data_IF_567351932034
#
_entry.id   IF_567351932034
#
_cell.length_a   1.000
_cell.length_b   1.000
_cell.length_c   1.000
_cell.angle_alpha   90.00
_cell.angle_beta   90.00
_cell.angle_gamma   90.00
#
_symmetry.space_group_name_H-M   'P 1'
#
loop_
_entity.id
_entity.type
_entity.pdbx_description
1 polymer ?
#
# COMPACT_ATOMS: atom_id res chain seq x y z
N UNK A 1 -19.75 -0.02 11.75
CA UNK A 1 -19.82 -0.60 10.26
C UNK A 1 -20.84 -1.67 10.60
N UNK A 2 -22.09 -1.25 10.09
CA UNK A 2 -23.52 -1.82 10.65
C UNK A 2 -23.53 -2.56 12.08
N UNK A 3 -23.14 -1.27 13.11
CA UNK A 3 -23.13 -1.63 14.30
C UNK A 3 -21.80 -2.44 14.99
N UNK A 4 -20.72 -3.18 14.05
CA UNK A 4 -19.69 -3.08 14.22
C UNK A 4 -18.62 -2.20 14.64
N UNK A 5 -17.83 -2.50 15.56
CA UNK A 5 -16.93 -1.32 15.88
C UNK A 5 -15.77 -1.60 15.57
N UNK A 6 -15.52 -1.50 14.16
CA UNK A 6 -14.19 -2.06 13.74
C UNK A 6 -12.85 -1.21 14.69
N UNK A 7 -12.35 -2.30 14.73
CA UNK A 7 -10.66 -1.98 15.90
C UNK A 7 -9.70 -1.85 14.78
N UNK A 8 -9.21 -0.44 14.61
CA UNK A 8 -7.58 -0.35 14.30
C UNK A 8 -6.60 -0.92 14.65
N UNK A 9 -6.94 -2.43 15.17
CA UNK A 9 -6.40 -3.44 16.00
C UNK A 9 -4.48 -3.66 15.38
N UNK A 10 -4.56 -3.40 14.02
CA UNK A 10 -3.12 -2.96 13.34
C UNK A 10 -3.40 -1.86 14.18
N UNK A 11 -2.54 -1.56 15.12
CA UNK A 11 -1.99 -0.53 16.08
C UNK A 11 -1.10 0.11 14.61
N UNK A 12 -1.32 1.82 14.51
CA UNK A 12 -1.60 2.25 14.08
C UNK A 12 0.49 2.10 13.78
N UNK A 13 0.69 1.80 12.74
CA UNK A 13 2.24 1.47 12.12
C UNK A 13 2.39 2.60 10.88
N UNK A 14 2.85 3.96 12.07
CA UNK A 14 3.17 4.99 11.38
C UNK A 14 4.90 4.32 11.07
N UNK A 15 5.15 4.35 10.00
CA UNK A 15 6.68 4.42 9.28
C UNK A 15 7.47 4.76 10.32
N UNK A 16 8.38 3.98 11.11
CA UNK A 16 9.21 4.52 12.35
C UNK A 16 10.29 5.12 11.12
N UNK A 17 10.50 6.68 11.18
CA UNK A 17 12.10 6.51 9.87
C UNK A 17 12.90 6.34 10.88
N UNK A 18 13.83 5.71 9.75
CA UNK A 18 15.35 5.43 9.93
C UNK A 18 16.13 6.42 11.01
N UNK A 19 17.38 6.35 11.09
CA UNK A 19 17.97 7.10 12.47
C UNK A 19 18.09 8.75 11.37
N UNK A 20 18.39 9.56 11.90
CA UNK A 20 19.05 11.11 11.43
C UNK A 20 19.73 10.82 9.91
N UNK A 21 20.39 9.59 9.91
CA UNK A 21 21.46 9.47 8.56
C UNK A 21 20.49 8.41 7.94
N UNK A 22 20.92 8.47 6.55
CA UNK A 22 19.26 7.46 5.68
C UNK A 22 20.89 5.99 5.33
N UNK A 23 21.86 6.67 5.95
CA UNK A 23 22.15 4.95 6.13
C UNK A 23 22.39 3.94 7.68
N UNK A 24 21.18 4.30 8.33
CA UNK A 24 21.04 4.03 9.38
C UNK A 24 19.83 3.37 9.08
N UNK A 25 19.18 3.04 8.45
CA UNK A 25 17.96 2.07 8.01
C UNK A 25 18.25 1.20 6.95
N UNK A 26 18.41 -0.05 7.58
CA UNK A 26 18.25 -1.34 6.75
C UNK A 26 16.99 -1.98 6.14
N UNK A 27 16.29 -1.42 6.98
CA UNK A 27 14.76 -1.95 6.85
C UNK A 27 13.75 -0.67 6.45
N UNK A 28 13.54 -0.76 5.33
CA UNK A 28 12.51 0.74 5.36
C UNK A 28 11.17 0.16 5.70
N UNK A 29 10.74 0.95 6.85
CA UNK A 29 8.96 0.84 7.45
C UNK A 29 8.14 0.52 5.75
N UNK A 30 7.90 -0.22 6.06
CA UNK A 30 6.26 -0.77 4.86
C UNK A 30 5.08 -0.18 5.18
N UNK A 31 3.85 0.41 4.88
CA UNK A 31 2.69 0.80 5.27
C UNK A 31 1.96 -0.72 4.76
N UNK A 32 1.54 -1.45 5.85
CA UNK A 32 0.85 -2.74 6.23
C UNK A 32 -1.36 -2.04 5.74
N UNK A 33 -0.66 -0.71 5.48
CA UNK A 33 -2.32 -0.47 5.87
C UNK A 33 -2.87 -0.69 7.11
N UNK A 34 -4.80 -0.62 6.74
CA UNK A 34 -5.62 -0.76 8.20
C UNK A 34 -6.15 -1.43 7.87
N UNK A 35 -7.49 -2.03 8.77
CA UNK A 35 -8.68 -2.73 8.76
C UNK A 35 -9.42 -1.64 7.80
N UNK A 36 -9.86 -0.39 8.14
CA UNK A 36 -10.44 0.15 7.27
C UNK A 36 -10.17 0.37 5.78
N UNK A 37 -8.91 0.35 5.20
CA UNK A 37 -8.42 -0.08 4.00
C UNK A 37 -8.91 -0.59 3.24
N UNK A 38 -9.94 -2.04 3.88
CA UNK A 38 -10.24 -3.33 3.58
C UNK A 38 -11.48 -3.69 3.11
N UNK A 39 -12.30 -2.45 3.07
CA UNK A 39 -14.02 -2.01 3.43
C UNK A 39 -13.96 -2.13 1.51
N UNK A 40 -15.03 -2.85 1.19
CA UNK A 40 -15.46 -2.47 -0.37
C UNK A 40 -15.83 -0.93 -0.31
N UNK A 41 -15.69 -0.21 -1.31
CA UNK A 41 -16.79 1.43 -1.26
C UNK A 41 -17.75 0.75 -2.19
N UNK A 42 -17.85 -0.07 -3.21
CA UNK A 42 -18.80 -0.63 -3.78
C UNK A 42 -20.00 -1.15 -2.81
N UNK A 43 -19.82 -1.56 -1.91
CA UNK A 43 -20.66 -1.83 -0.58
C UNK A 43 -21.45 -0.88 0.51
N UNK A 44 -20.81 0.25 0.14
CA UNK A 44 -21.65 1.51 1.22
C UNK A 44 -22.43 2.01 0.31
N UNK A 45 -23.23 2.35 1.26
CA UNK A 45 -24.55 3.39 1.15
C UNK A 45 -24.36 4.55 1.99
N UNK A 46 -23.97 4.99 3.17
CA UNK A 46 -23.52 6.28 3.50
C UNK A 46 -22.37 5.97 4.92
N UNK A 47 -21.91 6.82 4.54
CA UNK A 47 -20.50 7.36 5.87
C UNK A 47 -21.16 8.94 6.27
N UNK A 48 -21.83 8.72 7.83
CA UNK A 48 -21.95 9.54 8.36
C UNK A 48 -20.53 10.17 9.74
N UNK A 49 -20.63 11.23 9.80
CA UNK A 49 -19.44 11.74 10.59
C UNK A 49 -19.69 12.62 11.94
N UNK A 50 -19.49 11.62 13.25
CA UNK A 50 -20.39 12.10 14.16
C UNK A 50 -18.71 12.75 15.26
N UNK A 51 -18.65 14.25 15.05
CA UNK A 51 -17.52 14.65 14.99
C UNK A 51 -17.90 15.25 17.60
N UNK A 52 -17.03 15.23 17.69
CA UNK A 52 -16.81 16.04 19.17
C UNK A 52 -17.79 15.20 20.07
N UNK A 53 -18.47 15.51 21.66
CA UNK A 53 -19.07 14.94 21.83
C UNK A 53 -20.62 13.57 22.29
N UNK A 54 -20.63 14.34 20.69
CA UNK A 54 -22.27 13.34 20.12
C UNK A 54 -21.43 12.12 19.89
N UNK A 55 -20.39 11.28 19.69
CA UNK A 55 -19.78 10.57 19.13
C UNK A 55 -19.31 9.95 20.69
N UNK A 56 -18.79 10.23 21.11
CA UNK A 56 -18.20 10.22 22.74
C UNK A 56 -19.68 9.60 23.55
N UNK A 57 -20.74 9.90 23.33
CA UNK A 57 -21.82 9.66 23.86
C UNK A 57 -22.00 8.81 23.56
N UNK A 58 -22.37 8.35 22.46
CA UNK A 58 -22.83 6.70 21.80
C UNK A 58 -21.70 5.75 21.54
N UNK A 59 -20.70 5.98 21.72
CA UNK A 59 -19.55 4.87 21.34
C UNK A 59 -18.30 5.22 22.43
N UNK A 60 -18.72 5.74 23.60
CA UNK A 60 -17.76 6.04 24.81
C UNK A 60 -16.18 6.11 24.48
N UNK A 61 -15.53 5.71 25.45
CA UNK A 61 -13.92 6.60 25.18
C UNK A 61 -13.02 5.85 23.76
N UNK A 62 -14.22 5.01 23.20
CA UNK A 62 -13.55 4.78 21.51
C UNK A 62 -14.44 5.89 21.14
N UNK A 63 -15.48 6.79 20.79
CA UNK A 63 -15.62 7.77 19.97
C UNK A 63 -14.97 9.44 20.62
N UNK A 64 -13.95 9.04 21.57
CA UNK A 64 -13.63 10.44 22.12
C UNK A 64 -13.30 11.56 20.89
N UNK A 65 -12.42 10.85 19.78
CA UNK A 65 -11.87 11.67 19.00
C UNK A 65 -13.03 11.67 17.78
N UNK A 66 -14.32 11.17 17.91
CA UNK A 66 -15.13 11.21 16.42
C UNK A 66 -15.47 10.09 16.30
N UNK A 67 -17.02 9.57 15.78
CA UNK A 67 -16.85 8.13 14.78
C UNK A 67 -17.77 8.19 13.50
N UNK A 68 -16.74 7.61 12.45
CA UNK A 68 -17.33 7.55 11.30
C UNK A 68 -18.71 5.89 11.31
N UNK A 69 -19.68 6.70 10.64
CA UNK A 69 -20.84 5.81 10.86
C UNK A 69 -21.02 5.27 9.58
N UNK A 70 -20.32 4.26 9.35
CA UNK A 70 -20.74 3.26 8.00
C UNK A 70 -22.01 2.42 8.18
N UNK A 71 -23.23 2.89 6.57
CA UNK A 71 -23.67 1.79 6.80
C UNK A 71 -23.35 1.40 5.30
N UNK A 72 -23.77 -0.15 5.30
CA UNK A 72 -23.21 -0.63 4.06
C UNK A 72 -25.27 -1.56 3.02
N UNK A 73 -24.79 -1.30 1.66
CA UNK A 73 -25.76 -1.68 0.89
C UNK A 73 -27.00 -3.03 1.65
N UNK A 74 -27.99 -2.63 1.33
CA UNK A 74 -28.99 -3.66 2.18
C UNK A 74 -29.95 -4.43 0.94
N UNK A 75 -30.57 -5.19 1.08
CA UNK A 75 -31.51 -5.59 -0.01
C UNK A 75 -32.33 -4.76 -0.19
N UNK A 76 -32.95 -4.72 -1.22
CA UNK A 76 -34.18 -3.59 -1.46
C UNK A 76 -35.59 -4.72 -1.52
N UNK A 77 -36.53 -4.21 -0.30
CA UNK A 77 -37.86 -4.73 -0.07
C UNK A 77 -38.87 -4.35 -0.74
N UNK A 78 -38.74 -3.03 -1.98
CA UNK A 78 -39.54 -3.02 -2.96
C UNK A 78 -39.22 -3.13 -4.61
N UNK A 79 -38.26 -4.56 -4.49
CA UNK A 79 -37.51 -5.00 -5.15
C UNK A 79 -38.55 -6.38 -5.54
N UNK A 80 -39.38 -6.61 -6.58
CA UNK A 80 -40.37 -7.44 -6.85
C UNK A 80 -39.75 -8.89 -7.66
N UNK A 81 -38.26 -8.37 -8.18
CA UNK A 81 -37.60 -9.45 -9.01
C UNK A 81 -35.91 -9.26 -8.66
N UNK A 82 -35.26 -10.20 -8.52
CA UNK A 82 -34.00 -10.19 -8.38
C UNK A 82 -33.34 -8.93 -9.50
N UNK A 83 -32.14 -8.25 -8.60
CA UNK A 83 -31.76 -6.94 -9.05
C UNK A 83 -30.50 -8.01 -9.47
N UNK A 84 -29.71 -7.30 -10.43
CA UNK A 84 -28.13 -8.04 -10.64
C UNK A 84 -27.98 -6.95 -11.67
N UNK A 85 -26.60 -6.48 -11.04
CA UNK A 85 -25.71 -5.20 -11.28
C UNK A 85 -24.21 -5.36 -11.21
N UNK A 86 -23.79 -5.24 -12.25
CA UNK A 86 -22.05 -5.40 -12.58
C UNK A 86 -21.73 -3.80 -12.90
N UNK A 87 -20.57 -3.77 -12.49
CA UNK A 87 -20.05 -2.61 -12.52
C UNK A 87 -18.11 -2.84 -12.93
N UNK A 88 -18.01 -1.90 -13.72
CA UNK A 88 -16.11 -2.35 -14.03
C UNK A 88 -15.65 -0.78 -14.32
N UNK A 89 -15.01 -0.49 -13.37
CA UNK A 89 -14.28 0.96 -13.27
C UNK A 89 -12.74 0.51 -13.60
N UNK A 90 -12.33 1.44 -14.34
CA UNK A 90 -10.80 1.84 -14.58
C UNK A 90 -9.97 3.11 -14.52
N UNK A 91 -9.02 2.94 -13.84
CA UNK A 91 -8.27 4.31 -14.03
C UNK A 91 -6.55 4.13 -14.51
N UNK A 92 -5.96 5.07 -14.96
CA UNK A 92 -4.88 4.92 -15.03
C UNK A 92 -4.05 6.00 -14.34
N UNK A 93 -2.82 5.81 -13.77
CA UNK A 93 -1.84 6.51 -13.36
C UNK A 93 -0.77 6.93 -13.19
N UNK A 94 -0.46 7.78 -13.05
CA UNK A 94 1.38 8.45 -13.67
C UNK A 94 1.42 9.30 -12.34
N UNK A 95 3.03 10.04 -12.09
CA UNK A 95 3.57 10.51 -11.54
C UNK A 95 3.14 12.15 -11.67
N UNK A 96 2.53 12.99 -10.85
CA UNK A 96 1.92 13.86 -11.30
C UNK A 96 2.89 15.71 -11.37
N UNK A 97 4.12 15.03 -10.27
CA UNK A 97 4.79 16.21 -10.62
C UNK A 97 6.30 15.88 -10.18
N UNK A 98 7.48 16.74 -10.51
CA UNK A 98 8.89 16.37 -10.66
C UNK A 98 9.75 17.67 -9.99
N UNK A 99 10.50 17.83 -9.34
CA UNK A 99 11.46 18.66 -8.86
C UNK A 99 11.63 19.34 -10.26
N UNK A 100 12.21 20.24 -10.80
CA UNK A 100 13.23 21.07 -11.08
C UNK A 100 14.56 20.53 -11.19
N UNK A 101 14.97 19.84 -11.52
CA UNK A 101 16.89 19.41 -11.71
C UNK A 101 17.95 19.97 -12.31
N UNK A 102 18.75 20.52 -12.06
CA UNK A 102 19.91 20.93 -12.98
C UNK A 102 20.69 20.11 -13.73
N UNK A 103 20.86 20.40 -14.86
CA UNK A 103 21.05 20.24 -16.13
C UNK A 103 22.67 20.53 -16.67
N UNK A 104 23.17 21.51 -15.64
CA UNK A 104 24.32 22.72 -16.13
C UNK A 104 25.68 21.68 -15.96
N UNK A 105 25.97 21.04 -15.01
CA UNK A 105 26.95 20.34 -14.11
C UNK A 105 26.87 18.91 -14.20
N UNK A 106 27.77 18.08 -14.05
CA UNK A 106 27.83 16.64 -13.98
C UNK A 106 28.44 16.33 -12.51
N UNK A 107 28.51 15.59 -12.46
CA UNK A 107 28.79 14.56 -11.06
C UNK A 107 30.59 15.20 -10.66
N UNK A 108 30.51 15.49 -9.33
CA UNK A 108 31.64 15.82 -8.84
C UNK A 108 31.08 17.29 -7.70
N UNK A 109 32.73 17.42 -7.26
CA UNK A 109 32.80 18.59 -5.96
C UNK A 109 33.16 19.63 -6.24
N UNK A 110 33.37 20.84 -5.29
CA UNK A 110 34.14 22.19 -5.47
C UNK A 110 34.57 22.71 -6.73
N UNK A 111 33.10 22.21 -8.19
CA UNK A 111 33.94 22.75 -9.17
C UNK A 111 34.70 22.68 -10.06
N UNK A 112 35.07 21.04 -9.57
CA UNK A 112 36.07 20.97 -10.85
C UNK A 112 35.88 21.03 -12.21
N UNK A 113 36.84 21.29 -12.70
CA UNK A 113 36.97 21.62 -14.37
C UNK A 113 36.82 20.14 -14.84
N UNK A 114 37.25 18.71 -14.52
CA UNK A 114 37.53 18.18 -15.08
C UNK A 114 37.20 16.06 -14.52
N UNK A 115 36.93 15.57 -15.32
CA UNK A 115 36.60 14.04 -14.48
C UNK A 115 37.15 12.56 -15.36
N UNK A 116 37.37 12.09 -14.42
CA UNK A 116 37.91 10.41 -14.42
C UNK A 116 37.31 9.45 -13.64
N UNK A 117 36.22 8.78 -13.77
CA UNK A 117 35.54 7.56 -13.18
C UNK A 117 36.43 6.49 -12.09
N UNK A 118 36.51 6.59 -11.34
CA UNK A 118 37.49 5.59 -10.20
C UNK A 118 39.11 6.55 -10.13
N UNK A 119 39.15 7.81 -10.57
CA UNK A 119 40.03 8.32 -10.50
C UNK A 119 40.82 9.62 -9.93
N UNK A 120 39.77 10.46 -10.39
CA UNK A 120 39.28 12.00 -9.95
C UNK A 120 38.86 12.00 -8.51
N UNK A 121 39.02 13.13 -7.80
CA UNK A 121 38.98 12.71 -6.39
C UNK A 121 37.07 13.27 -6.13
N UNK A 122 36.75 12.43 -5.80
CA UNK A 122 34.88 12.47 -5.53
C UNK A 122 34.44 11.89 -6.78
N UNK A 123 35.06 11.11 -8.10
CA UNK A 123 34.02 10.60 -8.96
C UNK A 123 32.91 9.43 -8.74
N UNK A 124 33.33 8.99 -6.95
CA UNK A 124 32.13 8.74 -6.59
C UNK A 124 31.46 9.59 -5.01
N UNK A 125 30.90 10.36 -6.17
CA UNK A 125 30.04 11.29 -5.59
C UNK A 125 28.35 11.40 -5.59
N UNK A 126 28.10 11.76 -4.75
CA UNK A 126 26.09 11.67 -4.46
C UNK A 126 25.63 13.56 -5.23
N UNK A 127 26.70 14.07 -5.69
CA UNK A 127 26.29 15.50 -5.92
C UNK A 127 26.95 15.71 -7.03
N UNK A 128 26.14 16.90 -7.99
CA UNK A 128 26.98 17.44 -9.44
C UNK A 128 26.98 18.77 -8.87
N UNK A 129 28.39 18.73 -8.66
CA UNK A 129 28.89 20.06 -8.48
C UNK A 129 30.10 20.34 -9.29
N UNK A 130 30.19 19.35 -10.55
CA UNK A 130 31.59 19.08 -10.74
C UNK A 130 31.62 19.76 -12.30
N UNK A 131 32.16 18.75 -13.70
CA UNK A 131 32.45 19.73 -14.54
C UNK A 131 31.21 20.39 -15.36
N UNK A 132 30.98 21.27 -15.96
CA UNK A 132 30.16 22.08 -16.98
C UNK A 132 29.81 21.00 -18.23
N UNK A 133 28.51 21.21 -18.83
CA UNK A 133 28.06 20.15 -20.06
C UNK A 133 28.63 21.01 -21.05
N UNK A 134 29.88 20.98 -21.45
CA UNK A 134 30.28 22.10 -22.79
C UNK A 134 30.95 20.82 -23.98
N UNK A 135 30.34 19.93 -23.92
CA UNK A 135 30.71 18.73 -25.27
C UNK A 135 32.28 17.93 -24.66
N UNK A 136 32.91 18.19 -23.72
CA UNK A 136 34.23 17.39 -23.38
C UNK A 136 33.72 15.75 -23.20
N UNK A 137 34.86 15.26 -23.24
CA UNK A 137 35.32 14.18 -23.03
C UNK A 137 35.41 13.51 -22.17
N UNK A 138 35.15 12.46 -21.11
CA UNK A 138 35.79 12.40 -19.70
C UNK A 138 35.64 10.21 -19.83
N UNK A 139 36.81 9.86 -19.41
CA UNK A 139 36.63 8.57 -19.14
C UNK A 139 35.57 8.29 -17.82
N UNK A 140 34.57 7.78 -18.22
CA UNK A 140 33.17 7.51 -17.54
C UNK A 140 32.73 6.08 -17.21
N UNK A 141 31.77 5.68 -16.11
CA UNK A 141 31.60 4.58 -16.18
C UNK A 141 31.39 3.81 -17.11
N UNK A 142 31.77 2.64 -17.53
CA UNK A 142 30.89 1.40 -18.62
C UNK A 142 30.22 0.34 -17.57
N UNK A 143 28.60 0.59 -18.48
CA UNK A 143 27.97 -0.45 -17.25
C UNK A 143 27.80 -1.94 -18.14
N UNK A 144 28.51 -1.75 -18.93
CA UNK A 144 28.47 -3.19 -19.58
C UNK A 144 30.05 -4.21 -18.79
N UNK A 145 30.99 -3.44 -18.78
CA UNK A 145 32.33 -4.04 -18.02
C UNK A 145 32.12 -3.83 -16.54
N UNK A 146 31.04 -2.63 -16.07
CA UNK A 146 31.11 -2.10 -14.87
C UNK A 146 32.54 -1.64 -13.95
N UNK A 147 32.78 -1.19 -14.89
CA UNK A 147 34.38 -0.68 -14.49
C UNK A 147 34.72 1.13 -15.39
N UNK A 148 35.79 1.74 -15.55
CA UNK A 148 36.04 2.42 -15.94
C UNK A 148 35.91 2.37 -17.36
N UNK A 149 35.60 3.37 -18.34
CA UNK A 149 35.42 3.19 -19.89
C UNK A 149 37.17 3.41 -20.31
N UNK A 150 37.67 2.37 -21.38
CA UNK A 150 38.79 2.46 -22.19
C UNK A 150 39.36 3.69 -23.14
N UNK A 151 37.94 4.17 -23.17
CA UNK A 151 37.65 5.14 -24.26
C UNK A 151 36.91 6.69 -23.43
N UNK A 152 36.84 7.47 -23.90
CA UNK A 152 36.85 8.89 -23.05
C UNK A 152 34.92 8.94 -24.08
N UNK A 153 34.33 9.11 -23.17
CA UNK A 153 32.47 8.72 -23.80
C UNK A 153 32.59 11.16 -23.38
N UNK A 154 31.18 10.74 -24.38
CA UNK A 154 30.77 12.02 -24.26
C UNK A 154 30.07 12.72 -22.70
N UNK A 155 30.56 14.01 -22.00
CA UNK A 155 29.86 14.52 -21.16
C UNK A 155 28.56 15.31 -21.45
N UNK A 156 27.57 14.59 -21.03
CA UNK A 156 26.03 15.16 -21.38
C UNK A 156 25.12 14.79 -20.59
N UNK A 157 24.19 15.71 -19.93
CA UNK A 157 22.84 15.79 -19.43
C UNK A 157 22.07 14.35 -19.61
N UNK A 158 21.97 13.78 -19.14
CA UNK A 158 20.75 12.92 -19.45
C UNK A 158 19.35 13.19 -18.12
N UNK A 159 18.51 14.19 -19.07
CA UNK A 159 17.62 14.87 -18.53
C UNK A 159 16.16 14.41 -18.48
N UNK A 160 15.86 14.34 -17.28
CA UNK A 160 14.13 13.53 -17.22
C UNK A 160 14.24 12.15 -16.96
N UNK A 161 15.64 11.33 -17.02
CA UNK A 161 15.43 10.10 -17.18
C UNK A 161 14.98 8.88 -15.78
N UNK A 162 15.20 9.61 -14.65
CA UNK A 162 14.44 9.84 -13.59
C UNK A 162 12.80 9.48 -13.52
N UNK A 163 12.14 9.92 -14.61
CA UNK A 163 10.66 9.39 -15.14
C UNK A 163 11.03 8.45 -15.59
N UNK A 164 11.58 7.75 -16.36
CA UNK A 164 11.44 6.52 -17.05
C UNK A 164 11.83 5.27 -16.43
N UNK A 165 12.15 5.51 -14.91
CA UNK A 165 11.98 4.46 -13.98
C UNK A 165 10.38 3.73 -13.44
N UNK A 166 9.19 5.35 -13.57
CA UNK A 166 8.14 4.89 -13.33
C UNK A 166 7.17 4.64 -14.37
N UNK A 167 6.64 3.64 -14.05
CA UNK A 167 5.63 3.22 -15.22
C UNK A 167 3.90 3.49 -15.11
N UNK A 168 3.09 3.77 -15.86
CA UNK A 168 2.05 4.08 -15.79
C UNK A 168 1.42 2.88 -14.81
N UNK A 169 0.61 3.05 -13.17
CA UNK A 169 -0.03 2.63 -12.61
C UNK A 169 -1.85 2.11 -13.50
N UNK A 170 -2.22 1.38 -13.04
CA UNK A 170 -3.68 0.88 -13.44
C UNK A 170 -4.02 0.18 -11.98
N UNK A 171 -5.65 0.67 -12.45
CA UNK A 171 -6.47 -0.03 -11.11
C UNK A 171 -7.89 -0.58 -11.38
N UNK A 172 -8.34 -1.70 -11.27
CA UNK A 172 -9.33 -2.19 -12.51
C UNK A 172 -10.19 -2.61 -11.46
N UNK A 173 -11.57 -2.47 -11.14
CA UNK A 173 -12.38 -2.94 -9.95
C UNK A 173 -13.34 -3.58 -10.91
N UNK A 174 -13.48 -4.93 -10.37
CA UNK A 174 -14.85 -5.33 -10.89
C UNK A 174 -15.97 -6.00 -10.10
N UNK A 175 -17.17 -5.29 -9.95
CA UNK A 175 -18.07 -5.60 -9.08
C UNK A 175 -19.46 -6.08 -9.31
N UNK A 176 -19.86 -7.46 -9.05
CA UNK A 176 -20.95 -8.30 -9.00
C UNK A 176 -22.02 -7.86 -7.70
N UNK A 177 -23.21 -7.71 -7.85
CA UNK A 177 -24.15 -7.24 -6.85
C UNK A 177 -25.55 -7.92 -7.47
N UNK A 178 -25.83 -8.98 -6.44
CA UNK A 178 -27.17 -9.33 -6.06
C UNK A 178 -28.31 -8.85 -5.34
N UNK A 179 -29.20 -8.16 -5.63
CA UNK A 179 -30.05 -8.15 -4.37
C UNK A 179 -31.30 -8.26 -4.76
N UNK A 180 -32.59 -8.42 -3.99
CA UNK A 180 -33.52 -8.93 -4.21
C UNK A 180 -35.07 -9.03 -2.65
N UNK A 181 -35.99 -9.31 -2.91
CA UNK A 181 -37.06 -9.46 -1.66
C UNK A 181 -37.61 -10.48 -2.28
N UNK A 182 -38.30 -11.73 -1.49
CA UNK A 182 -38.82 -13.00 -1.53
C UNK A 182 -39.45 -12.97 -0.15
N UNK A 183 -41.09 -12.68 -0.57
CA UNK A 183 -41.67 -12.78 0.84
C UNK A 183 -41.59 -11.70 1.88
N UNK A 184 -41.14 -12.02 2.59
CA UNK A 184 -40.69 -10.99 4.06
C UNK A 184 -39.17 -11.12 4.26
N UNK A 185 -38.45 -11.96 3.25
CA UNK A 185 -37.05 -11.76 3.62
C UNK A 185 -36.15 -11.13 2.20
N UNK A 186 -35.62 -10.02 2.51
CA UNK A 186 -34.69 -9.22 1.78
C UNK A 186 -32.96 -9.93 1.70
N UNK A 187 -32.41 -9.87 0.97
CA UNK A 187 -31.21 -10.58 0.41
C UNK A 187 -30.43 -9.14 -0.71
N UNK A 188 -28.95 -9.70 -0.29
CA UNK A 188 -28.26 -9.10 -1.23
C UNK A 188 -26.78 -9.49 -0.93
N UNK A 189 -26.42 -9.79 -1.92
CA UNK A 189 -24.62 -10.26 -2.07
C UNK A 189 -24.20 -9.96 -3.11
N UNK A 190 -22.74 -9.59 -2.62
CA UNK A 190 -21.49 -8.65 -3.84
C UNK A 190 -20.58 -9.86 -3.67
N UNK A 191 -19.71 -10.19 -5.03
CA UNK A 191 -18.23 -10.32 -4.82
C UNK A 191 -17.63 -8.82 -5.54
N UNK A 192 -16.43 -8.25 -5.38
CA UNK A 192 -15.55 -6.95 -5.97
C UNK A 192 -14.17 -8.00 -6.05
N UNK A 193 -13.71 -7.39 -6.96
CA UNK A 193 -12.42 -7.83 -7.61
C UNK A 193 -11.65 -6.61 -8.05
N UNK A 194 -10.88 -6.29 -7.57
CA UNK A 194 -9.94 -5.62 -7.77
C UNK A 194 -8.65 -5.28 -7.87
N UNK A 195 -7.87 -5.26 -8.71
CA UNK A 195 -6.53 -5.60 -9.12
C UNK A 195 -6.03 -3.69 -9.32
N UNK A 196 -4.46 -3.58 -8.73
CA UNK A 196 -4.00 -2.22 -8.71
C UNK A 196 -2.32 -2.67 -8.96
N UNK A 197 -1.99 -2.57 -10.11
CA UNK A 197 -0.80 -2.20 -10.39
C UNK A 197 -0.11 -0.57 -10.27
N UNK A 198 0.98 -0.26 -9.16
CA UNK A 198 1.24 1.13 -9.28
C UNK A 198 2.59 1.28 -9.71
N UNK A 199 2.59 2.85 -10.18
CA UNK A 199 4.07 3.52 -10.78
C UNK A 199 5.11 3.32 -10.73
N UNK A 200 5.01 2.39 -9.31
CA UNK A 200 6.55 1.91 -9.13
C UNK A 200 6.97 0.24 -9.96
N UNK A 201 7.69 -0.08 -10.36
CA UNK A 201 7.37 -1.45 -10.84
C UNK A 201 7.43 -2.29 -9.83
N UNK A 202 7.09 -3.40 -10.66
CA UNK A 202 7.04 -4.63 -9.56
C UNK A 202 6.37 -4.19 -7.57
N UNK A 203 5.82 -3.17 -7.83
CA UNK A 203 4.51 -3.24 -6.77
C UNK A 203 3.19 -2.61 -7.50
N UNK A 204 2.00 -3.90 -5.93
CA UNK A 204 1.09 -3.71 -6.31
C UNK A 204 0.14 -4.65 -5.55
N UNK A 205 -1.29 -4.07 -5.61
CA UNK A 205 -2.53 -4.93 -4.79
C UNK A 205 -3.51 -5.66 -5.08
N UNK A 206 -4.06 -7.31 -4.77
CA UNK A 206 -4.95 -7.28 -5.03
C UNK A 206 -5.54 -7.39 -3.99
N UNK A 207 -7.59 -6.93 -4.25
CA UNK A 207 -8.38 -7.16 -2.78
C UNK A 207 -9.71 -7.59 -3.27
N UNK A 208 -9.67 -8.66 -2.84
CA UNK A 208 -11.41 -9.54 -3.06
C UNK A 208 -12.09 -9.44 -1.91
N UNK A 209 -13.67 -8.66 -2.16
CA UNK A 209 -14.28 -8.53 -1.08
C UNK A 209 -15.36 -9.33 -1.22
N UNK A 210 -16.50 -9.85 -0.57
CA UNK A 210 -17.67 -10.76 -0.57
C UNK A 210 -18.29 -9.80 0.57
N UNK A 211 -19.60 -9.92 0.14
CA UNK A 211 -20.57 -9.03 1.30
C UNK A 211 -21.92 -9.70 1.57
N UNK A 212 -22.61 -10.06 2.17
CA UNK A 212 -24.29 -10.64 2.32
C UNK A 212 -24.77 -9.80 3.33
N UNK A 213 -25.83 -9.56 2.75
CA UNK A 213 -27.14 -8.93 3.96
C UNK A 213 -27.80 -9.79 3.54
N UNK A 214 -29.05 -9.82 4.79
CA UNK A 214 -29.78 -10.74 5.01
C UNK A 214 -31.19 -10.14 6.09
N UNK A 215 -32.41 -9.61 5.82
CA UNK A 215 -33.43 -9.57 6.70
C UNK A 215 -34.64 -10.54 6.52
N UNK A 216 -35.27 -10.62 7.58
CA UNK A 216 -36.13 -11.94 7.22
C UNK A 216 -36.99 -11.76 8.40
N UNK A 217 -37.98 -11.21 8.31
CA UNK A 217 -39.34 -11.19 9.76
C UNK A 217 -40.04 -12.82 9.26
N UNK A 218 -38.66 -13.99 10.15
CA UNK A 218 -39.25 -15.26 9.61
C UNK A 218 -40.83 -15.74 10.72
N UNK A 219 -41.12 -14.87 11.80
CA UNK A 219 -42.91 -14.81 11.73
C UNK A 219 -43.04 -13.59 12.32
N UNK A 220 -44.37 -12.98 12.57
CA UNK A 220 -44.83 -12.12 12.90
C UNK A 220 -44.17 -11.43 14.04
N UNK A 221 -43.64 -11.91 15.12
CA UNK A 221 -42.95 -11.68 15.99
C UNK A 221 -41.72 -11.03 15.76
N UNK A 222 -40.87 -12.31 15.30
CA UNK A 222 -39.29 -12.76 15.13
C UNK A 222 -38.93 -11.77 13.38
N UNK A 223 -38.18 -11.20 14.01
CA UNK A 223 -36.82 -10.64 12.57
C UNK A 223 -35.77 -11.15 12.82
N UNK A 224 -35.14 -11.55 11.89
CA UNK A 224 -33.37 -11.41 11.93
C UNK A 224 -32.84 -10.99 11.25
N UNK A 225 -31.59 -10.53 11.61
CA UNK A 225 -30.81 -9.72 10.39
C UNK A 225 -29.40 -9.94 10.46
N UNK A 226 -28.95 -10.05 9.33
CA UNK A 226 -27.52 -10.20 9.58
C UNK A 226 -26.75 -9.73 8.43
N UNK A 227 -25.37 -9.12 8.71
CA UNK A 227 -24.24 -8.36 7.73
C UNK A 227 -23.03 -8.66 7.68
N UNK A 228 -22.93 -9.19 6.78
CA UNK A 228 -21.02 -10.45 6.84
C UNK A 228 -20.41 -9.70 5.49
N UNK A 229 -19.25 -8.78 6.04
CA UNK A 229 -18.48 -9.14 5.08
C UNK A 229 -17.13 -9.36 5.58
N UNK A 230 -16.60 -9.80 4.31
CA UNK A 230 -15.00 -10.86 3.88
C UNK A 230 -14.23 -9.94 2.82
N UNK A 231 -13.21 -9.84 3.50
CA UNK A 231 -12.24 -9.05 2.36
C UNK A 231 -10.72 -9.21 2.70
N UNK A 232 -10.62 -9.95 1.36
CA UNK A 232 -9.17 -10.31 1.41
C UNK A 232 -7.89 -9.39 0.59
N UNK A 233 -6.93 -9.16 0.98
CA UNK A 233 -5.75 -7.81 0.40
C UNK A 233 -4.70 -8.43 0.41
N UNK A 234 -4.20 -8.80 -0.55
CA UNK A 234 -3.03 -9.20 -1.04
C UNK A 234 -1.68 -8.52 -2.00
N UNK A 235 -0.60 -8.91 -1.12
CA UNK A 235 0.70 -7.61 -2.15
C UNK A 235 1.78 -8.58 -1.88
N UNK A 236 2.30 -9.20 -3.41
CA UNK A 236 3.71 -9.50 -3.16
C UNK A 236 5.03 -8.92 -2.68
N UNK A 237 4.76 -7.60 -2.96
CA UNK A 237 5.80 -6.79 -2.54
C UNK A 237 4.89 -4.90 -2.94
N UNK A 238 5.03 -4.86 -1.58
CA UNK A 238 4.72 -3.28 -1.09
C UNK A 238 6.22 -2.29 -0.96
N UNK A 239 6.05 -1.09 -1.61
CA UNK A 239 6.87 -0.43 -1.58
C UNK A 239 7.49 -0.15 -0.02
N UNK A 240 8.94 -0.02 0.20
CA UNK A 240 9.61 0.61 1.80
C UNK A 240 8.87 2.17 1.46
N UNK A 241 9.03 2.67 2.39
CA UNK A 241 8.39 4.20 2.46
C UNK A 241 9.87 4.97 3.81
N UNK A 242 9.85 5.54 3.26
CA UNK A 242 10.74 6.51 4.44
C UNK A 242 12.18 7.34 3.75
N UNK A 243 12.95 7.41 4.82
CA UNK A 243 14.02 8.03 4.22
C UNK A 243 15.42 7.08 5.23
N UNK A 244 16.26 6.94 4.01
CA UNK A 244 17.07 5.44 3.96
C UNK A 244 17.87 4.78 2.66
N UNK A 245 18.57 4.39 2.60
CA UNK A 245 19.44 3.76 1.72
C UNK A 245 18.53 2.60 0.43
N UNK A 246 17.34 2.38 0.67
CA UNK A 246 16.69 1.23 0.15
C UNK A 246 15.17 2.49 -0.06
N UNK A 247 15.10 3.21 0.00
CA UNK A 247 14.06 4.80 -0.41
C UNK A 247 14.26 4.88 -1.53
N UNK A 248 13.12 5.23 -2.80
CA UNK A 248 13.61 4.93 -3.96
C UNK A 248 13.51 6.84 -4.23
N UNK A 249 12.59 7.49 -2.97
CA UNK A 249 12.82 9.23 -3.32
C UNK A 249 14.17 9.51 -2.60
N UNK A 250 14.82 9.06 -1.47
CA UNK A 250 16.03 9.18 -0.97
C UNK A 250 17.24 8.50 -2.50
N UNK A 251 17.28 8.17 -3.07
CA UNK A 251 17.92 7.71 -4.60
C UNK A 251 17.84 8.77 -5.29
N UNK A 252 16.60 9.20 -5.57
CA UNK A 252 16.19 10.35 -7.04
C UNK A 252 16.86 11.29 -6.23
N UNK A 253 17.08 11.64 -5.20
CA UNK A 253 18.06 13.13 -5.08
C UNK A 253 19.92 12.91 -5.47
N UNK A 254 20.06 11.57 -5.16
CA UNK A 254 21.34 11.55 -5.61
C UNK A 254 21.73 11.17 -6.42
N UNK A 255 20.92 10.73 -7.64
CA UNK A 255 21.14 10.20 -8.94
C UNK A 255 21.97 11.60 -9.55
N UNK A 256 23.10 11.27 -10.62
CA UNK A 256 23.49 11.58 -11.00
C UNK A 256 23.48 12.52 -12.82
N UNK A 257 23.70 13.83 -13.16
CA UNK A 257 22.89 14.69 -14.50
C UNK A 257 23.59 13.31 -15.30
N UNK A 258 25.29 13.09 -15.63
CA UNK A 258 26.10 12.36 -16.26
C UNK A 258 25.42 11.18 -16.72
N UNK A 259 24.62 10.82 -16.01
CA UNK A 259 24.57 9.18 -15.66
C UNK A 259 23.26 8.69 -16.62
N UNK A 260 23.20 7.71 -17.35
CA UNK A 260 21.52 7.04 -17.60
C UNK A 260 21.34 6.07 -16.73
N UNK A 261 20.04 6.21 -16.40
CA UNK A 261 19.34 5.15 -15.52
C UNK A 261 19.35 4.12 -15.74
N UNK A 262 19.10 3.34 -17.22
CA UNK A 262 19.36 2.34 -17.90
C UNK A 262 20.68 1.56 -17.11
N UNK A 263 21.73 2.04 -17.25
CA UNK A 263 22.95 1.39 -16.38
C UNK A 263 22.99 0.79 -15.09
N UNK A 264 21.58 0.87 -14.93
CA UNK A 264 21.46 0.50 -12.99
C UNK A 264 20.39 -0.48 -13.41
N UNK A 265 20.01 -1.24 -14.62
CA UNK A 265 19.33 -2.21 -15.12
C UNK A 265 19.83 -3.62 -14.64
N UNK A 266 21.35 -3.43 -14.77
CA UNK A 266 22.28 -4.44 -14.74
C UNK A 266 22.43 -4.59 -12.81
N UNK A 267 21.96 -4.50 -12.07
CA UNK A 267 22.09 -4.24 -10.66
C UNK A 267 23.26 -5.35 -10.20
N UNK A 268 23.31 -6.49 -10.64
CA UNK A 268 24.16 -7.19 -9.67
C UNK A 268 25.49 -7.19 -10.47
N UNK A 269 26.77 -7.22 -9.61
CA UNK A 269 27.99 -7.23 -9.76
C UNK A 269 27.93 -8.90 -10.93
N UNK A 270 29.37 -8.00 -11.76
CA UNK A 270 28.99 -9.48 -12.76
C UNK A 270 29.87 -10.19 -12.40
N UNK A 271 29.29 -11.72 -12.40
CA UNK A 271 29.91 -12.64 -11.80
C UNK A 271 30.01 -13.21 -10.58
N UNK A 272 29.14 -12.38 -9.86
CA UNK A 272 28.23 -12.06 -8.21
C UNK A 272 26.84 -11.82 -8.47
N UNK A 273 25.99 -12.88 -9.03
CA UNK A 273 24.48 -12.73 -9.24
C UNK A 273 24.08 -13.26 -7.73
N UNK A 274 23.16 -12.64 -7.35
CA UNK A 274 22.79 -12.86 -6.10
C UNK A 274 23.71 -12.82 -4.94
N UNK A 275 24.99 -12.05 -4.45
CA UNK A 275 25.45 -12.01 -3.78
C UNK A 275 25.98 -10.85 -3.47
N UNK A 276 26.26 -9.71 -4.58
CA UNK A 276 26.67 -8.69 -4.80
C UNK A 276 25.91 -7.59 -5.57
N UNK A 277 25.28 -6.22 -5.02
CA UNK A 277 24.85 -5.55 -5.56
C UNK A 277 25.45 -4.15 -6.34
N UNK A 278 25.58 -3.71 -7.26
CA UNK A 278 26.38 -2.91 -7.76
C UNK A 278 25.53 -1.55 -8.12
N UNK A 279 26.27 -0.62 -7.12
CA UNK A 279 25.67 0.60 -7.56
C UNK A 279 27.53 1.79 -7.82
N UNK A 280 27.14 2.15 -8.93
CA UNK A 280 28.62 3.06 -9.62
C UNK A 280 28.92 4.11 -9.00
N UNK A 281 27.79 5.09 -8.24
CA UNK A 281 28.78 6.31 -8.21
C UNK A 281 28.85 6.62 -6.37
N UNK A 282 28.25 5.46 -5.67
CA UNK A 282 28.24 5.59 -4.59
C UNK A 282 28.41 4.23 -3.62
N UNK A 283 28.56 3.89 -2.50
CA UNK A 283 28.32 2.56 -1.56
C UNK A 283 27.17 2.83 -0.77
N UNK A 284 25.77 3.92 -1.02
CA UNK A 284 24.76 4.41 -0.68
C UNK A 284 24.56 5.77 -1.67
N UNK A 285 23.07 5.59 -1.85
CA UNK A 285 21.72 4.39 -2.01
C UNK A 285 22.51 3.26 -2.17
N UNK A 286 20.78 2.20 -2.01
CA UNK A 286 21.28 0.53 -3.23
C UNK A 286 20.67 1.09 -4.51
N UNK A 287 20.54 0.55 -5.34
CA UNK A 287 20.21 0.17 -6.46
C UNK A 287 18.72 0.41 -6.61
N UNK A 288 18.18 1.14 -7.13
CA UNK A 288 16.78 1.35 -7.25
C UNK A 288 15.85 0.18 -7.99
N UNK A 289 16.69 -0.51 -9.38
CA UNK A 289 16.15 -1.96 -9.64
C UNK A 289 16.35 -2.79 -9.08
N UNK A 290 17.14 -3.19 -7.87
CA UNK A 290 17.50 -4.14 -7.18
C UNK A 290 16.83 -3.67 -5.66
N UNK A 291 16.24 -2.70 -5.49
CA UNK A 291 15.40 -2.74 -4.31
C UNK A 291 14.13 -2.75 -4.84
N UNK A 292 12.96 -2.84 -6.04
CA UNK A 292 12.18 -2.68 -6.47
C UNK A 292 12.08 -4.80 -6.87
N UNK A 293 13.15 -5.15 -6.82
CA UNK A 293 12.50 -6.70 -7.63
C UNK A 293 13.49 -7.82 -6.56
N UNK A 294 14.17 -7.21 -5.82
CA UNK A 294 14.76 -8.13 -4.68
C UNK A 294 14.25 -7.99 -3.00
N UNK A 295 14.19 -6.65 -2.59
CA UNK A 295 13.70 -6.03 -1.60
C UNK A 295 12.24 -6.27 -1.30
N UNK A 296 11.82 -7.55 -1.08
CA UNK A 296 10.59 -7.90 -1.18
C UNK A 296 9.62 -7.81 0.54
N UNK A 297 8.40 -7.22 0.27
CA UNK A 297 7.32 -7.10 1.22
C UNK A 297 6.17 -7.39 0.71
N UNK A 298 5.80 -8.86 1.26
CA UNK A 298 4.53 -9.53 0.76
C UNK A 298 3.66 -9.46 2.06
N UNK A 299 2.93 -9.33 1.56
CA UNK A 299 1.33 -9.14 2.66
C UNK A 299 0.30 -10.08 2.09
N UNK A 300 -0.91 -10.86 3.16
CA UNK A 300 -1.76 -11.43 2.87
C UNK A 300 -2.66 -10.83 4.40
N UNK A 301 -4.15 -10.16 3.88
CA UNK A 301 -4.58 -9.62 5.17
C UNK A 301 -6.17 -10.58 5.04
N UNK A 302 -6.74 -11.15 5.65
CA UNK A 302 -8.17 -11.88 6.08
C UNK A 302 -9.05 -11.24 6.82
N UNK A 303 -10.35 -10.25 6.36
CA UNK A 303 -10.75 -9.66 6.96
C UNK A 303 -12.36 -10.02 7.06
N UNK A 304 -12.61 -10.31 8.64
CA UNK A 304 -14.57 -10.44 8.30
C UNK A 304 -15.30 -9.67 9.61
N UNK A 305 -15.85 -9.07 8.46
CA UNK A 305 -16.72 -8.18 9.96
C UNK A 305 -18.21 -8.74 9.48
N UNK A 306 -18.68 -8.73 11.30
CA UNK A 306 -20.16 -8.59 10.01
C UNK A 306 -21.32 -8.70 12.23
N UNK A 307 -22.52 -9.01 11.67
CA UNK A 307 -23.05 -8.83 13.02
C UNK A 307 -24.58 -10.26 12.76
N UNK A 308 -25.41 -10.11 13.74
CA UNK A 308 -26.27 -11.36 13.58
C UNK A 308 -27.33 -10.15 14.71
N UNK A 309 -28.39 -10.18 14.08
CA UNK A 309 -29.60 -9.52 14.78
C UNK A 309 -30.45 -10.27 15.23
N UNK A 310 -31.43 -10.32 16.26
CA UNK A 310 -32.60 -10.81 16.48
C UNK A 310 -33.21 -10.48 17.24
N UNK A 311 -34.63 -9.98 16.67
CA UNK A 311 -35.81 -8.68 17.26
C UNK A 311 -37.18 -9.47 17.43
N UNK A 312 -37.39 -9.58 19.09
CA UNK A 312 -38.64 -10.55 19.07
C UNK A 312 -39.61 -10.03 19.52
N UNK A 313 -41.34 -9.55 18.92
CA UNK A 313 -42.01 -8.88 20.23
C UNK A 313 -42.82 -9.73 21.09
N UNK A 314 -42.72 -9.19 22.42
CA UNK A 314 -43.03 -10.06 23.63
C UNK A 314 -44.61 -10.06 23.54
N UNK A 315 -44.78 -8.81 23.53
CA UNK A 315 -46.54 -8.33 23.33
C UNK A 315 -46.25 -6.95 22.62
N UNK A 316 -47.59 -6.52 22.72
CA UNK A 316 -47.55 -5.05 21.46
C UNK A 316 -46.99 -4.31 21.88
N UNK A 317 -46.53 -4.13 23.20
CA UNK A 317 -45.51 -2.85 23.41
C UNK A 317 -44.24 -3.47 24.10
N UNK A 318 -44.01 -4.85 23.93
CA UNK A 318 -42.69 -4.96 24.09
C UNK A 318 -41.89 -5.69 23.37
N UNK A 319 -40.86 -5.42 22.66
CA UNK A 319 -39.74 -5.59 22.22
C UNK A 319 -38.64 -6.32 22.95
N UNK A 320 -38.08 -6.89 22.28
CA UNK A 320 -36.53 -7.88 22.90
C UNK A 320 -35.83 -7.77 21.83
N UNK A 321 -33.95 -7.15 21.87
CA UNK A 321 -33.46 -7.34 20.88
C UNK A 321 -31.99 -8.22 21.31
N UNK A 322 -31.53 -9.09 20.43
CA UNK A 322 -30.43 -9.39 21.04
C UNK A 322 -29.78 -9.14 19.32
N UNK A 323 -28.25 -8.46 19.91
CA UNK A 323 -27.10 -8.48 18.97
C UNK A 323 -25.83 -9.26 18.99
N UNK A 324 -25.40 -10.01 18.18
CA UNK A 324 -23.74 -9.77 18.46
C UNK A 324 -23.01 -9.32 17.41
N UNK A 325 -21.93 -8.70 17.54
CA UNK A 325 -21.24 -8.33 16.51
C UNK A 325 -20.11 -9.15 16.59
N UNK A 326 -19.19 -8.78 15.18
CA UNK A 326 -17.69 -9.66 15.09
C UNK A 326 -16.81 -9.30 14.17
N UNK A 327 -15.46 -8.91 14.95
CA UNK A 327 -14.54 -8.02 13.52
C UNK A 327 -13.45 -9.41 13.84
N UNK A 328 -12.91 -10.18 12.62
CA UNK A 328 -12.16 -10.24 12.75
C UNK A 328 -10.63 -10.17 11.25
N UNK A 329 -9.69 -10.77 11.86
CA UNK A 329 -8.62 -9.42 11.28
C UNK A 329 -7.40 -11.14 11.29
N UNK A 330 -6.98 -11.67 10.10
CA UNK A 330 -5.96 -12.81 10.24
C UNK A 330 -4.65 -11.85 8.87
N UNK A 331 -3.46 -11.31 9.38
CA UNK A 331 -2.74 -10.68 8.73
C UNK A 331 -1.18 -11.63 8.64
N UNK A 332 -0.86 -12.14 7.57
CA UNK A 332 0.53 -12.75 7.21
C UNK A 332 1.59 -11.44 6.56
N UNK A 333 2.68 -11.78 6.60
CA UNK A 333 3.40 -10.59 5.92
C UNK A 333 4.73 -11.41 6.09
N UNK A 334 5.31 -11.28 4.90
CA UNK A 334 6.94 -11.43 4.79
C UNK A 334 7.75 -10.44 4.71
N UNK A 335 9.29 -10.43 4.83
CA UNK A 335 10.26 -9.65 4.61
C UNK A 335 11.24 -10.41 4.00
N UNK A 336 11.71 -9.92 2.88
CA UNK A 336 12.60 -10.68 2.27
C UNK A 336 14.31 -9.64 1.85
N UNK A 337 15.17 -9.54 2.07
CA UNK A 337 16.49 -8.76 2.08
C UNK A 337 17.32 -9.85 1.02
N UNK A 338 17.87 -9.27 -0.12
CA UNK A 338 18.71 -10.53 -0.82
C UNK A 338 20.34 -10.58 0.38
N UNK A 339 21.05 -11.25 -0.29
CA UNK A 339 23.03 -10.59 0.16
C UNK A 339 23.18 -9.01 -0.10
N UNK A 340 23.71 -8.65 0.36
CA UNK A 340 24.30 -7.08 0.20
C UNK A 340 22.72 -6.46 0.43
N UNK A 341 22.05 -6.58 1.06
CA UNK A 341 21.22 -5.67 1.40
C UNK A 341 21.38 -4.44 2.26
N UNK A 342 22.49 -3.73 2.04
CA UNK A 342 22.82 -2.68 3.08
C UNK A 342 23.98 -3.34 3.88
N UNK A 343 24.37 -2.20 4.53
CA UNK A 343 25.57 -2.51 5.26
C UNK A 343 25.14 -3.53 6.40
N UNK A 344 23.64 -3.72 7.38
CA UNK A 344 23.44 -4.41 8.43
C UNK A 344 22.83 -5.70 7.59
N UNK A 345 22.67 -5.93 6.45
CA UNK A 345 22.56 -7.02 6.13
C UNK A 345 23.06 -7.67 5.19
N UNK A 346 24.62 -8.15 5.09
CA UNK A 346 25.30 -8.55 3.96
C UNK A 346 24.72 -9.63 3.68
N UNK A 347 24.66 -10.86 4.51
CA UNK A 347 23.64 -11.75 4.59
C UNK A 347 22.38 -12.07 3.97
N UNK A 348 21.78 -11.06 3.52
CA UNK A 348 20.47 -10.75 3.78
C UNK A 348 19.85 -11.04 5.24
N UNK A 349 18.13 -11.18 5.00
CA UNK A 349 17.56 -11.28 5.95
C UNK A 349 16.21 -11.77 5.40
N UNK A 350 15.50 -12.95 5.92
CA UNK A 350 13.77 -13.68 5.91
C UNK A 350 13.35 -13.54 7.30
N UNK A 351 12.16 -12.66 7.27
CA UNK A 351 11.40 -12.10 8.46
C UNK A 351 9.77 -12.34 7.64
N UNK A 352 9.26 -12.92 8.84
CA UNK A 352 7.59 -14.11 9.06
C UNK A 352 7.55 -12.88 9.94
N UNK A 353 6.13 -12.26 10.08
CA UNK A 353 5.01 -12.35 10.96
C UNK A 353 3.84 -12.67 10.98
N UNK A 354 3.00 -13.48 11.97
CA UNK A 354 1.54 -13.64 11.56
C UNK A 354 0.63 -12.74 12.66
N UNK A 355 -0.73 -12.03 12.16
CA UNK A 355 -1.07 -11.43 13.06
C UNK A 355 -2.35 -11.46 13.14
N UNK A 356 -3.16 -12.21 14.37
CA UNK A 356 -4.32 -12.03 14.34
C UNK A 356 -5.26 -11.22 15.71
N UNK A 357 -6.34 -10.99 15.15
CA UNK A 357 -7.12 -10.13 15.50
C UNK A 357 -8.64 -9.90 15.89
N UNK A 358 -9.31 -10.24 16.65
CA UNK A 358 -10.79 -10.68 17.36
C UNK A 358 -11.51 -10.20 18.30
N UNK A 359 -12.50 -9.72 17.83
CA UNK A 359 -13.53 -8.60 18.78
C UNK A 359 -14.86 -9.29 18.41
N UNK A 360 -15.25 -9.56 19.57
CA UNK A 360 -16.95 -9.85 19.55
C UNK A 360 -17.85 -9.23 20.73
N UNK A 361 -18.94 -8.49 19.98
CA UNK A 361 -19.67 -7.80 21.65
C UNK A 361 -20.84 -8.38 21.54
N UNK A 362 -21.40 -8.47 22.42
CA UNK A 362 -23.08 -8.96 22.49
C UNK A 362 -23.89 -7.96 23.16
N UNK A 363 -25.20 -7.48 22.50
CA UNK A 363 -25.84 -6.33 23.06
C UNK A 363 -27.84 -7.00 23.34
N UNK A 364 -27.76 -6.82 24.12
CA UNK A 364 -29.25 -6.72 24.88
C UNK A 364 -30.02 -6.11 25.16
N UNK A 365 -31.04 -5.60 24.65
CA UNK A 365 -32.41 -4.55 24.44
C UNK A 365 -33.49 -4.54 24.74
N UNK A 366 -34.21 -3.90 25.85
CA UNK A 366 -35.62 -4.61 25.85
C UNK A 366 -36.35 -2.81 25.64
N UNK A 367 -36.90 -3.34 24.99
CA UNK A 367 -37.72 -1.28 25.01
C UNK A 367 -39.31 -1.56 25.49
N UNK A 368 -39.96 -0.45 25.38
CA UNK A 368 -41.29 -0.85 26.14
C UNK A 368 -41.73 0.39 25.66
N UNK A 369 -42.32 0.77 24.86
CA UNK A 369 -43.57 1.71 24.05
C UNK A 369 -45.32 1.79 24.58
#
# INVERSE_FOLDING_TARGET
>A
IDGVVASSSSRRTASTGGGVYGTSGDIMPVDFGSGLNDLNPEDIESVNVLKGPAAAALYGQRGANGALIITTKSGNSKKKRIGIKFTSNGSLESANRWPDMQYEYGLGLDGQADYAYGTSPNSGSSSAYGPRFEGQLFYQYDPVTQTRSTVATPWVPYKNQIRDFFQSGQNITNSLALDGAYNNTTIRVSATNQNNTWIVPNTGMERTSASLSLNSKVTPKLNISTKLNYNNRFSDNLPGNGYGNQSLMYWFIFWQPNADINWLKNYWVNGQEDKLIKYPYSSFPENPYAIVNEFINRTSRNGLTGNLQASYQLTKALNLQLRTTMDLASEKRAQERPYDAGTKLPQGSYRTQDIYGQETSNEFLIRYT
#
